data_IF_775078559291
#
_entry.id   IF_775078559291
#
_cell.length_a   1.000
_cell.length_b   1.000
_cell.length_c   1.000
_cell.angle_alpha   90.00
_cell.angle_beta   90.00
_cell.angle_gamma   90.00
#
_symmetry.space_group_name_H-M   'P 1'
#
loop_
_entity.id
_entity.type
_entity.pdbx_description
1 polymer ?
#
# COMPACT_ATOMS: atom_id res chain seq x y z
N UNK A 1 -17.14 27.28 2.25
CA UNK A 1 -16.15 26.39 2.70
C UNK A 1 -16.88 25.09 2.54
N UNK A 2 -16.42 24.10 2.09
CA UNK A 2 -16.95 22.74 1.83
C UNK A 2 -16.60 22.16 3.15
N UNK A 3 -17.98 21.06 3.79
CA UNK A 3 -17.82 20.45 5.61
C UNK A 3 -16.43 19.96 5.66
N UNK A 4 -15.60 19.87 6.47
CA UNK A 4 -14.65 19.01 6.94
C UNK A 4 -15.50 18.04 7.05
N UNK A 5 -15.53 16.41 6.79
CA UNK A 5 -15.62 15.52 7.35
C UNK A 5 -14.73 14.52 7.98
N UNK A 6 -15.13 14.09 9.51
CA UNK A 6 -14.28 13.89 9.63
C UNK A 6 -14.50 12.21 10.14
N UNK A 7 -13.91 11.18 9.57
CA UNK A 7 -14.10 9.63 10.26
C UNK A 7 -13.35 9.11 11.25
N UNK A 8 -14.04 8.26 12.40
CA UNK A 8 -13.56 7.92 13.40
C UNK A 8 -12.89 6.14 12.52
N UNK A 9 -11.90 5.82 12.36
CA UNK A 9 -11.70 4.78 11.61
C UNK A 9 -11.94 3.45 12.50
N UNK A 10 -11.65 3.32 14.02
CA UNK A 10 -11.99 2.81 14.64
C UNK A 10 -14.03 1.92 14.57
N UNK A 11 -14.39 3.07 14.41
CA UNK A 11 -16.10 3.27 14.82
C UNK A 11 -16.57 2.47 13.09
N UNK A 12 -15.87 3.18 12.08
CA UNK A 12 -15.83 2.35 10.77
C UNK A 12 -15.51 1.20 10.47
N UNK A 13 -14.83 0.80 11.35
CA UNK A 13 -13.96 -0.61 10.77
C UNK A 13 -13.53 -1.13 12.11
N UNK A 14 -12.27 -1.26 12.56
CA UNK A 14 -12.02 -1.78 13.61
C UNK A 14 -10.58 -1.20 14.36
N UNK A 15 -10.21 -1.73 15.66
CA UNK A 15 -8.66 -0.88 16.24
C UNK A 15 -7.85 -1.72 15.40
N UNK A 16 -8.52 -2.84 14.64
CA UNK A 16 -7.24 -4.17 13.94
C UNK A 16 -7.58 -3.50 12.46
N UNK A 17 -6.81 -2.82 11.91
CA UNK A 17 -6.77 -2.69 10.02
C UNK A 17 -6.67 -3.73 9.29
N UNK A 18 -6.50 -5.36 9.16
CA UNK A 18 -5.73 -6.41 8.71
C UNK A 18 -6.52 -6.48 7.32
N UNK A 19 -7.66 -6.06 6.22
CA UNK A 19 -7.95 -6.79 5.54
C UNK A 19 -7.88 -5.42 4.14
N UNK A 20 -8.31 -6.01 3.11
CA UNK A 20 -7.93 -4.88 1.82
C UNK A 20 -9.64 -4.56 1.61
N UNK A 21 -10.70 -5.30 2.28
CA UNK A 21 -11.92 -5.44 2.20
C UNK A 21 -12.31 -4.20 3.57
N UNK A 22 -11.67 -4.02 4.37
CA UNK A 22 -11.99 -2.84 4.81
C UNK A 22 -11.65 -1.73 4.60
N UNK A 23 -10.49 -1.66 3.87
CA UNK A 23 -9.86 -0.34 3.86
C UNK A 23 -10.88 0.03 2.33
N UNK A 24 -11.65 -0.25 1.32
CA UNK A 24 -12.18 -0.26 0.89
C UNK A 24 -13.55 -0.14 1.19
N UNK A 25 -14.43 -0.83 2.38
CA UNK A 25 -15.36 -0.52 2.78
C UNK A 25 -15.48 1.19 3.34
N UNK A 26 -14.15 1.65 3.75
CA UNK A 26 -13.77 3.01 4.58
C UNK A 26 -13.79 3.68 3.91
N UNK A 27 -13.57 3.51 2.68
CA UNK A 27 -13.34 4.40 0.79
C UNK A 27 -14.34 4.70 0.53
N UNK A 28 -15.56 3.43 0.50
CA UNK A 28 -17.00 3.91 -0.32
C UNK A 28 -17.63 4.99 0.73
N UNK A 29 -17.73 4.57 2.41
CA UNK A 29 -18.14 5.76 2.99
C UNK A 29 -18.09 7.16 2.97
N UNK A 30 -16.68 7.51 2.04
CA UNK A 30 -16.07 8.93 1.81
C UNK A 30 -16.54 9.35 0.50
N UNK A 31 -16.76 8.29 -0.43
CA UNK A 31 -17.52 8.35 -1.58
C UNK A 31 -19.25 8.83 -1.67
N UNK A 32 -19.84 8.25 -0.61
CA UNK A 32 -20.90 8.37 -0.47
C UNK A 32 -20.83 9.93 -0.02
N UNK A 33 -20.14 9.94 0.95
CA UNK A 33 -20.27 11.49 1.45
C UNK A 33 -19.91 12.76 0.21
N UNK A 34 -20.46 13.75 0.12
CA UNK A 34 -21.02 14.75 -0.11
C UNK A 34 -19.37 15.98 0.17
N UNK A 35 -18.50 15.33 0.50
CA UNK A 35 -17.16 16.06 1.26
C UNK A 35 -16.08 16.09 0.49
N UNK A 36 -15.45 17.08 0.05
CA UNK A 36 -13.87 16.97 -0.69
C UNK A 36 -13.01 17.33 0.25
N UNK A 37 -12.92 17.22 1.72
CA UNK A 37 -12.36 17.14 2.50
C UNK A 37 -12.35 15.78 3.61
N UNK A 38 -11.72 15.27 3.90
CA UNK A 38 -12.49 14.03 4.70
C UNK A 38 -10.48 13.98 5.37
N UNK A 39 -10.90 13.84 6.66
CA UNK A 39 -9.58 13.64 7.95
C UNK A 39 -10.20 12.20 8.48
N UNK A 40 -9.50 10.96 8.65
CA UNK A 40 -9.55 9.91 9.01
C UNK A 40 -8.63 9.93 10.09
N UNK A 41 -9.63 9.98 11.21
CA UNK A 41 -8.97 9.96 12.80
C UNK A 41 -8.38 8.40 13.38
N UNK A 42 -7.33 8.21 13.89
CA UNK A 42 -6.76 6.87 13.85
C UNK A 42 -6.17 6.47 15.27
N UNK A 43 -7.24 7.47 16.14
CA UNK A 43 -7.22 7.58 17.56
C UNK A 43 -7.58 5.60 17.65
N UNK A 44 -6.81 4.70 19.05
CA UNK A 44 -7.59 3.70 19.48
C UNK A 44 -7.20 2.65 18.25
N UNK A 45 -6.66 3.04 17.19
CA UNK A 45 -5.97 2.01 16.32
C UNK A 45 -5.10 1.49 16.47
N UNK A 46 -4.63 0.08 16.86
CA UNK A 46 -3.79 -0.84 17.12
C UNK A 46 -2.78 -1.03 16.46
N UNK A 47 -3.09 -1.26 15.28
CA UNK A 47 -2.92 -2.55 14.19
C UNK A 47 -3.16 -2.05 13.23
N UNK A 48 -1.95 -1.70 11.64
CA UNK A 48 -2.54 -1.84 10.14
C UNK A 48 -1.54 -3.09 9.86
N UNK A 49 -2.33 -3.92 9.12
CA UNK A 49 -1.54 -4.64 8.01
C UNK A 49 -1.16 -3.99 6.69
N UNK A 50 0.09 -4.52 6.11
CA UNK A 50 0.62 -3.82 4.89
C UNK A 50 -0.55 -4.14 3.77
N UNK A 51 -1.81 -5.04 4.09
CA UNK A 51 -2.41 -5.10 2.92
C UNK A 51 -3.89 -4.38 2.91
N UNK A 52 -3.93 -4.24 4.15
CA UNK A 52 -5.02 -2.64 4.20
C UNK A 52 -4.27 -1.54 3.75
N UNK A 53 -3.39 -0.86 4.38
CA UNK A 53 -2.38 -0.20 4.03
C UNK A 53 -2.31 0.27 2.53
N UNK A 54 -2.14 -0.61 1.49
CA UNK A 54 -1.67 -0.69 -0.02
C UNK A 54 -2.91 -0.51 -0.33
N UNK A 55 -4.33 -1.21 0.45
CA UNK A 55 -5.60 -1.03 -0.84
C UNK A 55 -6.16 0.55 0.10
N UNK A 56 -5.79 0.93 0.96
CA UNK A 56 -6.25 2.63 1.59
C UNK A 56 -5.03 3.52 0.80
N UNK A 57 -3.97 3.08 0.41
CA UNK A 57 -3.16 4.13 -0.61
C UNK A 57 -3.60 4.05 -2.33
N UNK A 58 -3.99 2.93 -2.26
CA UNK A 58 -4.77 3.06 -3.90
C UNK A 58 -6.32 3.70 -3.94
N UNK A 59 -7.00 3.36 -3.00
CA UNK A 59 -8.10 4.42 -2.88
C UNK A 59 -8.16 5.49 -2.91
N UNK A 60 -7.36 5.89 -1.97
CA UNK A 60 -6.94 7.36 -1.45
C UNK A 60 -6.63 7.96 -2.68
N UNK A 61 -5.50 7.42 -3.82
CA UNK A 61 -5.39 8.02 -4.84
C UNK A 61 -6.20 8.16 -6.07
N UNK A 62 -7.09 7.01 -5.53
CA UNK A 62 -8.30 7.21 -6.78
C UNK A 62 -9.08 7.92 -6.45
N UNK A 63 -10.16 8.73 -4.92
CA UNK A 63 -10.79 9.05 -4.64
C UNK A 63 -9.86 10.45 -5.12
N UNK A 64 -9.19 11.18 -4.85
CA UNK A 64 -8.29 12.54 -4.95
C UNK A 64 -8.49 12.53 -6.83
N UNK A 65 -8.21 11.74 -7.62
CA UNK A 65 -7.90 11.80 -9.13
C UNK A 65 -9.30 11.96 -9.69
N UNK A 66 -10.62 10.72 -8.96
CA UNK A 66 -12.02 11.14 -9.74
C UNK A 66 -12.91 11.91 -9.06
N UNK A 67 -12.77 12.07 -7.92
CA UNK A 67 -13.54 12.86 -6.84
C UNK A 67 -13.33 14.48 -6.70
N UNK A 68 -11.63 14.83 -6.60
CA UNK A 68 -10.91 15.34 -6.04
C UNK A 68 -11.31 15.87 -4.61
N UNK A 69 -11.24 14.45 -3.77
CA UNK A 69 -11.46 14.87 -2.48
C UNK A 69 -9.63 14.65 -2.05
N UNK A 70 -9.68 15.55 -0.79
CA UNK A 70 -8.23 15.83 -0.19
C UNK A 70 -8.70 14.91 0.98
N UNK A 71 -7.55 13.79 1.41
CA UNK A 71 -7.32 12.89 2.60
C UNK A 71 -6.62 13.37 3.46
N UNK A 72 -6.67 13.73 4.93
CA UNK A 72 -5.81 13.78 5.91
C UNK A 72 -5.97 12.69 6.85
N UNK A 73 -4.78 12.45 7.29
CA UNK A 73 -4.84 11.26 8.53
C UNK A 73 -4.37 12.49 9.99
N UNK A 74 -5.12 11.85 10.86
CA UNK A 74 -4.93 12.67 12.43
C UNK A 74 -4.79 11.51 13.82
N UNK A 75 -4.02 11.47 14.32
CA UNK A 75 -3.42 10.61 15.54
C UNK A 75 -3.71 9.26 15.16
N UNK A 76 -2.71 9.05 14.20
CA UNK A 76 -2.25 7.73 14.12
C UNK A 76 -1.00 7.65 14.68
N UNK A 77 -0.93 6.34 15.24
CA UNK A 77 0.45 5.98 16.04
C UNK A 77 1.43 5.57 15.14
N UNK A 78 2.39 5.46 15.83
CA UNK A 78 4.01 5.40 15.13
C UNK A 78 4.16 3.96 14.49
N UNK A 79 3.46 2.57 14.93
CA UNK A 79 3.72 1.50 14.13
C UNK A 79 2.18 2.08 12.84
N UNK A 80 1.71 2.46 13.33
CA UNK A 80 0.70 2.83 11.52
C UNK A 80 1.68 3.85 10.52
N UNK A 81 2.05 4.64 11.35
CA UNK A 81 2.68 5.80 10.66
C UNK A 81 3.86 5.15 9.80
N UNK A 82 4.47 4.05 9.68
CA UNK A 82 5.25 3.20 9.52
C UNK A 82 5.05 2.79 8.42
N UNK A 83 4.03 2.17 8.70
CA UNK A 83 3.31 1.02 7.73
C UNK A 83 3.42 1.46 6.21
N UNK A 84 2.35 3.08 6.62
CA UNK A 84 1.95 3.87 5.61
C UNK A 84 3.13 4.43 5.04
N UNK A 85 4.41 4.79 5.54
CA UNK A 85 5.48 4.98 4.76
C UNK A 85 6.08 4.17 3.65
N UNK A 86 6.18 3.11 4.64
CA UNK A 86 6.57 1.44 4.21
C UNK A 86 5.82 1.28 2.53
N UNK A 87 4.80 1.26 2.93
CA UNK A 87 3.66 1.21 1.52
C UNK A 87 3.61 2.62 0.45
N UNK A 88 3.84 3.90 0.66
CA UNK A 88 4.52 4.84 -0.45
C UNK A 88 5.37 4.81 -1.15
N UNK A 89 6.26 4.09 -0.18
CA UNK A 89 8.02 4.13 -1.15
C UNK A 89 8.17 2.93 -1.60
N UNK A 90 6.68 1.69 -1.53
CA UNK A 90 7.15 0.88 -2.71
C UNK A 90 6.11 1.13 -3.94
N UNK A 91 5.38 2.36 -4.12
CA UNK A 91 3.97 2.36 -4.96
C UNK A 91 5.32 3.65 -6.05
N UNK A 92 6.11 4.04 -5.95
CA UNK A 92 6.87 4.44 -7.06
C UNK A 92 7.97 3.24 -7.43
N UNK A 93 8.01 2.30 -7.82
CA UNK A 93 8.59 1.55 -8.08
C UNK A 93 9.49 1.55 -9.24
N UNK A 94 10.43 2.37 -9.87
CA UNK A 94 11.42 2.37 -10.98
C UNK A 94 11.92 1.29 -11.45
N UNK A 95 11.04 1.22 -12.57
CA UNK A 95 11.62 -0.49 -13.76
C UNK A 95 12.89 -0.95 -13.26
N UNK A 96 12.39 -2.32 -12.63
CA UNK A 96 13.61 -2.91 -11.96
C UNK A 96 14.61 -3.30 -13.11
N UNK A 97 15.45 -3.11 -13.07
CA UNK A 97 16.89 -2.97 -14.71
C UNK A 97 16.51 -5.14 -14.00
N UNK A 98 16.10 -5.52 -14.80
CA UNK A 98 16.26 -6.92 -14.64
C UNK A 98 17.98 -7.10 -15.56
N UNK A 99 19.04 -7.78 -14.81
CA UNK A 99 20.01 -8.46 -15.45
C UNK A 99 19.61 -10.14 -15.68
N UNK A 100 19.85 -10.25 -17.06
CA UNK A 100 19.89 -12.02 -17.62
C UNK A 100 21.20 -12.10 -17.02
N UNK A 101 21.13 -13.08 -16.35
CA UNK A 101 22.11 -13.74 -15.40
C UNK A 101 22.19 -15.30 -16.81
N UNK A 102 23.37 -15.31 -17.24
CA UNK A 102 23.18 -16.39 -18.22
C UNK A 102 23.52 -17.49 -17.10
N UNK A 103 22.37 -18.35 -17.12
CA UNK A 103 22.38 -20.05 -16.38
C UNK A 103 23.24 -21.25 -17.27
N UNK A 104 24.10 -21.59 -17.62
CA UNK A 104 25.02 -22.64 -18.22
C UNK A 104 24.14 -23.91 -17.62
N UNK A 105 23.65 -24.76 -18.14
CA UNK A 105 23.43 -26.49 -17.66
C UNK A 105 24.25 -27.17 -18.75
N UNK A 106 25.17 -27.97 -18.08
CA UNK A 106 26.00 -28.97 -18.87
C UNK A 106 25.20 -30.67 -18.44
N UNK A 107 24.84 -31.38 -19.91
CA UNK A 107 23.87 -31.86 -20.07
C UNK A 107 24.81 -33.63 -19.93
N UNK A 108 25.96 -33.23 -19.44
CA UNK A 108 27.20 -34.58 -19.42
C UNK A 108 28.82 -34.25 -19.01
N UNK A 109 28.88 -34.71 -18.83
CA UNK A 109 30.33 -34.94 -17.51
C UNK A 109 31.62 -33.83 -18.74
N UNK A 110 31.53 -34.65 -19.69
CA UNK A 110 32.49 -33.87 -20.83
C UNK A 110 32.11 -32.63 -21.26
N UNK A 111 30.97 -31.89 -21.24
CA UNK A 111 31.10 -30.49 -21.58
C UNK A 111 31.30 -29.88 -20.65
N UNK A 112 30.93 -30.76 -18.75
CA UNK A 112 31.70 -29.88 -17.65
C UNK A 112 33.10 -30.09 -17.62
N UNK A 113 33.62 -30.89 -17.87
CA UNK A 113 35.22 -30.73 -17.80
C UNK A 113 35.81 -29.64 -19.24
N UNK A 114 35.60 -29.46 -20.37
CA UNK A 114 36.02 -29.11 -21.37
C UNK A 114 35.57 -27.53 -20.89
N UNK A 115 34.29 -26.94 -20.15
CA UNK A 115 34.01 -25.84 -19.39
C UNK A 115 35.13 -25.90 -18.47
N UNK A 116 35.65 -26.41 -17.36
CA UNK A 116 36.46 -26.38 -16.10
C UNK A 116 37.71 -26.01 -16.51
N UNK A 117 38.58 -26.53 -17.74
CA UNK A 117 39.51 -26.36 -18.44
C UNK A 117 39.77 -25.08 -19.35
N UNK A 118 39.07 -24.74 -19.65
CA UNK A 118 38.94 -22.97 -20.58
C UNK A 118 38.86 -22.28 -19.61
N UNK A 119 38.69 -22.34 -18.12
CA UNK A 119 38.93 -21.23 -17.71
C UNK A 119 40.19 -20.65 -17.07
#
# INVERSE_FOLDING_TARGET
MKALLQIQVVEEVSEMLNTREAATELMNAVREANSNQVEFDFSNVEFMSRSFADQFHKERIRLQNELKVFVEISNANEQVVNILRTVAGTQNKSKRNYKILPVFKFSNNDLLEEYLLSV
#
